data_IF_419134855034
#
_entry.id   IF_419134855034
#
_cell.length_a   1.000
_cell.length_b   1.000
_cell.length_c   1.000
_cell.angle_alpha   90.00
_cell.angle_beta   90.00
_cell.angle_gamma   90.00
#
_symmetry.space_group_name_H-M   'P 1'
#
loop_
_entity.id
_entity.type
_entity.pdbx_description
1 polymer ?
#
# COMPACT_ATOMS: atom_id res chain seq x y z
N UNK A 1 -3.13 -28.38 -15.98
CA UNK A 1 -4.03 -27.25 -15.12
C UNK A 1 -3.33 -25.68 -15.09
N UNK A 2 -4.51 -25.01 -15.29
CA UNK A 2 -3.34 -23.34 -15.27
C UNK A 2 -3.39 -22.77 -13.43
N UNK A 3 -2.12 -22.87 -13.18
CA UNK A 3 -2.02 -22.20 -11.96
C UNK A 3 -2.56 -21.18 -11.87
N UNK A 4 -3.18 -21.19 -10.56
CA UNK A 4 -4.16 -20.26 -10.28
C UNK A 4 -2.58 -18.80 -9.07
N UNK A 5 -2.74 -17.70 -10.07
CA UNK A 5 -2.04 -16.80 -9.61
C UNK A 5 -2.70 -16.08 -8.36
N UNK A 6 -1.86 -15.84 -7.21
CA UNK A 6 -2.06 -15.02 -6.42
C UNK A 6 -2.52 -13.54 -6.65
N UNK A 7 -3.24 -12.48 -5.73
CA UNK A 7 -3.48 -11.20 -5.78
C UNK A 7 -2.69 -10.64 -5.31
N UNK A 8 -2.07 -9.78 -6.03
CA UNK A 8 -1.27 -9.18 -4.72
C UNK A 8 -1.45 -7.83 -4.19
N UNK A 9 -1.62 -7.65 -3.08
CA UNK A 9 -1.87 -6.31 -2.29
C UNK A 9 -0.84 -5.54 -1.70
N UNK A 10 -1.29 -4.08 -1.91
CA UNK A 10 -0.33 -3.39 -0.95
C UNK A 10 -1.15 -2.87 -0.20
N UNK A 11 -1.04 -2.92 1.22
CA UNK A 11 -2.39 -2.35 1.91
C UNK A 11 -1.71 -1.49 3.37
N UNK A 12 -2.04 -0.72 4.20
CA UNK A 12 -1.69 -0.23 5.23
C UNK A 12 -2.73 1.29 5.81
N UNK A 13 -2.26 1.84 6.40
CA UNK A 13 -3.20 3.08 6.73
C UNK A 13 -2.79 3.96 5.53
N UNK A 14 -3.60 4.74 5.51
CA UNK A 14 -3.38 6.04 4.59
C UNK A 14 -2.08 6.91 5.10
N UNK A 15 -0.95 7.33 4.21
CA UNK A 15 -0.26 7.75 4.60
C UNK A 15 1.04 6.91 5.32
N UNK A 16 1.06 5.39 5.30
CA UNK A 16 2.11 4.60 5.87
C UNK A 16 3.15 4.24 4.55
N UNK A 17 3.04 5.09 3.73
CA UNK A 17 4.41 4.48 2.59
C UNK A 17 3.81 3.56 1.08
N UNK A 18 2.61 3.04 1.19
CA UNK A 18 1.85 2.10 0.23
C UNK A 18 1.79 2.46 -1.13
N UNK A 19 1.65 4.15 -1.26
CA UNK A 19 2.32 4.19 -2.31
C UNK A 19 3.83 4.39 -3.32
N UNK A 20 4.67 4.11 -2.04
CA UNK A 20 6.00 4.25 -2.64
C UNK A 20 6.34 2.58 -2.68
N UNK A 21 5.74 1.45 -2.11
CA UNK A 21 5.97 0.29 -2.14
C UNK A 21 5.00 -0.09 -3.64
N UNK A 22 4.13 0.65 -4.00
CA UNK A 22 3.62 0.58 -5.31
C UNK A 22 4.44 0.61 -6.78
N UNK A 23 5.16 1.67 -6.15
CA UNK A 23 6.34 2.13 -7.30
C UNK A 23 7.31 1.33 -7.20
N UNK A 24 7.67 0.61 -6.36
CA UNK A 24 8.57 -0.32 -6.24
C UNK A 24 8.78 -1.80 -7.05
N UNK A 25 7.12 -1.75 -6.59
CA UNK A 25 6.58 -3.11 -7.54
C UNK A 25 6.61 -3.25 -9.19
N UNK A 26 5.92 -1.72 -9.29
CA UNK A 26 5.94 -1.29 -10.42
C UNK A 26 7.44 -1.42 -11.17
N UNK A 27 8.25 -0.94 -10.62
CA UNK A 27 9.60 -0.82 -11.27
C UNK A 27 10.49 -2.41 -11.26
N UNK A 28 9.74 -2.85 -10.32
CA UNK A 28 10.10 -4.50 -10.77
C UNK A 28 9.31 -5.39 -11.33
N UNK A 29 8.25 -4.52 -12.34
CA UNK A 29 7.78 -4.86 -13.24
C UNK A 29 6.76 -6.10 -12.90
N UNK A 30 6.12 -5.57 -11.65
CA UNK A 30 4.62 -6.26 -11.80
C UNK A 30 3.59 -5.24 -12.39
N UNK A 31 2.57 -5.79 -13.07
CA UNK A 31 1.53 -5.28 -13.56
C UNK A 31 0.68 -4.25 -12.45
N UNK A 32 0.36 -3.12 -12.43
CA UNK A 32 -0.44 -2.42 -11.23
C UNK A 32 -2.33 -2.14 -12.01
N UNK A 33 -3.19 -2.88 -11.26
CA UNK A 33 -4.18 -2.26 -10.98
C UNK A 33 -4.87 -0.76 -10.70
N UNK A 34 -4.56 0.26 -11.57
CA UNK A 34 -5.20 1.04 -11.65
C UNK A 34 -6.63 1.59 -12.30
N UNK A 35 -7.60 2.41 -11.83
CA UNK A 35 -8.18 3.02 -13.15
C UNK A 35 -7.91 4.12 -14.21
N UNK A 36 -6.47 4.25 -13.87
CA UNK A 36 -6.21 5.40 -14.81
C UNK A 36 -6.40 6.52 -15.10
N UNK A 37 -7.24 7.10 -14.26
CA UNK A 37 -8.34 8.32 -14.33
C UNK A 37 -7.64 9.75 -13.62
N UNK A 38 -7.30 9.41 -12.91
CA UNK A 38 -6.34 10.72 -12.40
C UNK A 38 -4.83 10.56 -13.00
N UNK A 39 -4.63 11.37 -13.95
CA UNK A 39 -3.40 12.04 -14.64
C UNK A 39 -2.82 12.53 -13.67
N UNK A 40 -0.76 12.75 -13.66
CA UNK A 40 -0.05 13.58 -12.92
C UNK A 40 -0.61 14.71 -12.66
N UNK A 41 -0.37 15.04 -11.50
CA UNK A 41 -0.55 16.92 -10.81
C UNK A 41 0.86 17.23 -9.97
N UNK A 42 0.95 18.56 -10.33
CA UNK A 42 1.59 19.00 -8.87
C UNK A 42 2.30 18.34 -7.87
N UNK A 43 1.03 17.66 -7.21
CA UNK A 43 0.88 17.02 -5.63
C UNK A 43 1.99 15.94 -6.17
N UNK A 44 1.52 15.12 -7.45
CA UNK A 44 1.82 14.18 -7.37
C UNK A 44 1.94 13.58 -9.02
N UNK A 45 3.41 13.94 -9.43
CA UNK A 45 3.94 13.84 -10.81
C UNK A 45 3.81 12.29 -11.28
N UNK A 46 3.87 11.50 -10.27
CA UNK A 46 4.03 10.36 -11.24
C UNK A 46 2.27 8.76 -10.93
N UNK A 47 1.15 9.94 -11.06
CA UNK A 47 -0.18 9.42 -11.06
C UNK A 47 -0.47 8.99 -9.81
N UNK A 48 -1.53 8.18 -9.81
CA UNK A 48 -2.78 7.70 -8.72
C UNK A 48 -2.46 6.73 -8.53
N UNK A 49 -1.59 5.82 -8.01
CA UNK A 49 -1.98 4.21 -7.98
C UNK A 49 -3.84 3.80 -6.87
N UNK A 50 -4.33 4.89 -7.35
CA UNK A 50 -5.73 5.18 -6.41
C UNK A 50 -6.91 3.80 -7.56
N UNK A 51 -7.30 2.81 -7.35
CA UNK A 51 -8.47 2.28 -8.08
C UNK A 51 -9.74 2.52 -7.42
N UNK A 52 -10.80 3.04 -8.07
CA UNK A 52 -11.44 3.88 -7.39
C UNK A 52 -12.21 3.11 -6.74
N UNK A 53 -13.14 1.93 -7.83
CA UNK A 53 -13.70 0.49 -7.65
C UNK A 53 -13.24 -0.16 -6.41
N UNK A 54 -12.00 -0.10 -5.45
CA UNK A 54 -11.46 -0.65 -4.64
C UNK A 54 -12.76 -0.08 -3.19
N UNK A 55 -13.14 1.52 -3.60
CA UNK A 55 -13.46 2.24 -2.01
C UNK A 55 -15.15 1.45 -2.52
N UNK A 56 -15.61 0.58 -3.37
CA UNK A 56 -16.80 0.23 -3.87
C UNK A 56 -17.28 -1.29 -3.55
N UNK A 57 -15.52 -1.74 -2.72
CA UNK A 57 -16.11 -3.00 -1.71
C UNK A 57 -16.91 -3.32 -1.03
N UNK A 58 -16.63 -2.32 -0.15
CA UNK A 58 -17.75 -2.31 1.11
C UNK A 58 -19.08 -2.38 0.65
N UNK A 59 -19.58 -2.03 -0.52
CA UNK A 59 -21.15 -1.84 -1.23
C UNK A 59 -21.45 -3.37 -1.97
N UNK A 60 -20.15 -4.03 -1.94
CA UNK A 60 -19.79 -5.44 -2.92
C UNK A 60 -19.30 -5.63 -4.25
N UNK A 61 -19.16 -4.52 -4.44
CA UNK A 61 -18.11 -3.83 -5.91
C UNK A 61 -17.43 -5.07 -6.18
N UNK A 62 -17.16 -6.52 -6.28
CA UNK A 62 -16.03 -7.84 -6.08
C UNK A 62 -15.87 -7.82 -7.65
N UNK A 63 -16.42 -7.65 -8.43
CA UNK A 63 -16.09 -8.38 -10.09
C UNK A 63 -14.90 -8.05 -11.00
N UNK A 64 -14.29 -7.06 -10.28
CA UNK A 64 -12.60 -7.04 -11.09
C UNK A 64 -11.55 -7.56 -10.56
N UNK A 65 -12.33 -8.24 -8.53
CA UNK A 65 -11.11 -8.63 -8.17
C UNK A 65 -10.54 -10.07 -8.91
N UNK A 66 -11.18 -11.10 -9.44
CA UNK A 66 -10.87 -11.92 -10.54
C UNK A 66 -9.72 -11.27 -11.62
N UNK A 67 -10.10 -10.67 -12.00
CA UNK A 67 -8.84 -9.85 -13.12
C UNK A 67 -7.19 -9.27 -12.98
N UNK A 68 -7.63 -9.74 -11.28
CA UNK A 68 -6.47 -8.87 -10.70
C UNK A 68 -5.55 -10.02 -10.40
N UNK A 69 -5.69 -10.94 -10.94
CA UNK A 69 -4.81 -12.45 -10.70
C UNK A 69 -3.49 -12.16 -11.50
N UNK A 70 -2.15 -11.92 -10.20
CA UNK A 70 -0.90 -12.32 -10.97
C UNK A 70 -0.74 -10.71 -11.36
N UNK A 71 -1.58 -9.60 -10.27
CA UNK A 71 -1.28 -7.86 -10.50
C UNK A 71 -1.55 -7.83 -9.07
N UNK A 72 -1.00 -6.39 -8.91
CA UNK A 72 -1.01 -5.85 -7.58
C UNK A 72 -2.02 -4.96 -7.74
N UNK A 73 -2.73 -4.40 -6.47
CA UNK A 73 -4.08 -3.90 -6.05
C UNK A 73 -3.36 -2.90 -4.62
N UNK A 74 -3.87 -1.59 -5.07
CA UNK A 74 -3.63 -0.87 -3.28
C UNK A 74 -4.84 -1.29 -2.98
N UNK A 75 -5.01 -1.38 -1.78
CA UNK A 75 -6.38 -1.76 -0.93
C UNK A 75 -6.01 -1.15 0.55
N UNK A 76 -6.89 0.05 1.29
CA UNK A 76 -6.49 0.33 2.42
C UNK A 76 -6.64 -0.41 3.46
N UNK A 77 -6.11 -0.51 4.83
CA UNK A 77 -6.29 -1.47 6.04
C UNK A 77 -7.59 -1.57 5.89
N UNK A 78 -8.40 -0.21 5.84
CA UNK A 78 -10.15 -0.78 6.34
C UNK A 78 -11.07 -1.68 5.56
N UNK A 79 -10.22 -1.57 4.17
CA UNK A 79 -11.50 -2.06 2.95
C UNK A 79 -10.62 -3.63 2.88
N UNK A 80 -9.91 -4.39 3.45
CA UNK A 80 -9.22 -5.45 3.10
C UNK A 80 -9.93 -6.74 3.83
N UNK A 81 -11.00 -6.59 5.11
CA UNK A 81 -12.41 -7.48 5.46
C UNK A 81 -13.49 -7.91 4.20
N UNK A 82 -13.48 -6.71 3.40
CA UNK A 82 -14.29 -6.76 2.06
C UNK A 82 -13.49 -7.32 0.93
N UNK A 83 -12.65 -8.28 1.14
CA UNK A 83 -12.13 -9.06 -0.25
C UNK A 83 -12.80 -10.27 -0.23
N UNK A 84 -12.93 -10.81 -1.55
CA UNK A 84 -13.80 -12.12 -1.63
C UNK A 84 -12.81 -13.05 -1.08
N UNK A 85 -13.74 -13.83 -0.84
CA UNK A 85 -12.61 -15.08 -0.01
C UNK A 85 -12.47 -16.32 -1.00
N UNK A 86 -12.77 -16.11 -2.14
CA UNK A 86 -12.34 -17.43 -3.33
C UNK A 86 -11.13 -17.05 -3.52
N UNK A 87 -10.12 -16.20 -3.44
CA UNK A 87 -8.92 -15.97 -4.00
C UNK A 87 -8.12 -16.15 -3.10
N UNK A 88 -7.05 -16.05 -3.35
CA UNK A 88 -5.33 -16.33 -2.95
C UNK A 88 -4.81 -14.87 -3.11
N UNK A 89 -4.90 -14.68 -1.83
CA UNK A 89 -3.58 -12.91 -2.22
C UNK A 89 -2.11 -12.84 -1.24
N UNK A 90 -1.48 -12.33 -1.63
CA UNK A 90 -0.28 -12.23 -1.14
C UNK A 90 -0.11 -10.88 -0.53
N UNK A 91 -0.09 -10.66 0.77
CA UNK A 91 -0.13 -9.05 0.96
C UNK A 91 0.68 -8.74 1.74
N UNK A 92 1.05 -6.95 0.91
CA UNK A 92 2.43 -6.51 1.83
C UNK A 92 1.96 -5.34 2.30
N UNK A 93 1.82 -5.39 3.92
CA UNK A 93 1.27 -4.35 4.62
C UNK A 93 2.29 -3.22 5.20
N UNK A 94 2.44 -2.09 4.91
CA UNK A 94 3.34 -1.00 4.95
C UNK A 94 2.79 -0.28 5.93
N UNK A 95 3.74 -0.35 7.11
CA UNK A 95 3.27 -0.21 8.29
C UNK A 95 4.22 1.01 8.76
N UNK A 96 4.59 2.31 9.40
CA UNK A 96 5.21 3.82 9.29
C UNK A 96 4.62 4.34 10.82
N UNK A 97 5.76 4.78 10.86
CA UNK A 97 5.84 5.42 13.16
C UNK A 97 4.54 6.32 12.65
N UNK A 98 3.39 6.07 14.10
CA UNK A 98 2.41 6.79 13.78
C UNK A 98 2.45 8.46 13.96
N UNK A 99 3.23 9.14 14.45
CA UNK A 99 3.47 10.49 14.57
C UNK A 99 3.94 11.17 12.99
N UNK A 100 4.83 10.44 12.51
CA UNK A 100 4.94 10.51 11.04
C UNK A 100 3.55 10.26 9.81
N UNK A 101 2.46 9.17 10.30
CA UNK A 101 1.48 9.42 9.24
C UNK A 101 0.79 10.30 9.27
N UNK A 102 0.36 11.11 10.79
CA UNK A 102 -0.60 11.97 11.50
C UNK A 102 0.14 13.15 10.69
N UNK A 103 1.42 13.41 10.87
CA UNK A 103 1.77 14.80 10.07
C UNK A 103 2.06 14.73 8.49
N UNK A 104 2.18 13.63 7.90
CA UNK A 104 2.08 13.68 6.77
C UNK A 104 0.43 13.71 6.29
N UNK A 105 -0.67 13.37 7.62
CA UNK A 105 -1.85 13.54 7.40
C UNK A 105 -2.15 15.26 6.75
N UNK A 106 -1.74 15.88 7.81
CA UNK A 106 -2.24 16.88 8.06
C UNK A 106 -1.20 18.04 7.08
N UNK A 107 -0.36 18.26 6.70
CA UNK A 107 0.65 18.57 5.27
C UNK A 107 -0.45 18.27 4.31
N UNK A 108 -0.71 16.97 3.85
CA UNK A 108 -2.18 16.41 2.75
C UNK A 108 -3.59 17.40 2.76
N UNK A 109 -3.94 17.49 4.19
CA UNK A 109 -5.21 17.95 4.44
C UNK A 109 -5.07 19.74 4.45
N UNK A 110 -3.83 20.69 4.89
CA UNK A 110 -3.32 21.88 4.65
C UNK A 110 -3.64 22.41 3.17
N UNK A 111 -2.85 20.97 1.81
CA UNK A 111 -3.16 21.27 0.75
C UNK A 111 -4.22 21.62 -0.03
N UNK A 112 -5.38 21.05 0.78
CA UNK A 112 -6.78 20.77 0.17
C UNK A 112 -7.42 21.97 0.93
N UNK A 113 -6.71 22.55 1.67
CA UNK A 113 -7.76 23.70 1.98
C UNK A 113 -8.73 23.46 3.42
N UNK A 114 -8.05 22.62 3.83
CA UNK A 114 -8.65 21.62 5.15
C UNK A 114 -7.74 21.43 6.41
N UNK A 115 -6.69 22.24 7.29
CA UNK A 115 -5.87 21.92 8.01
C UNK A 115 -6.58 21.48 9.31
N UNK A 116 -5.60 20.60 9.61
CA UNK A 116 -6.02 19.88 10.60
C UNK A 116 -5.27 20.13 11.74
N UNK A 117 -5.87 19.42 13.04
CA UNK A 117 -5.43 20.01 14.12
C UNK A 117 -4.38 19.11 14.89
N UNK A 118 -3.82 19.51 15.20
CA UNK A 118 -2.32 19.00 16.23
C UNK A 118 -2.74 18.65 17.52
N UNK A 119 -3.71 19.25 18.16
CA UNK A 119 -4.28 19.11 19.39
C UNK A 119 -5.30 17.90 19.25
N UNK A 120 -5.81 17.11 18.25
CA UNK A 120 -6.24 15.85 18.28
C UNK A 120 -5.51 14.66 17.97
N UNK A 121 -4.24 14.67 17.67
CA UNK A 121 -3.16 13.57 17.19
C UNK A 121 -3.07 12.32 18.33
N UNK A 122 -3.41 13.01 19.62
CA UNK A 122 -3.00 11.72 20.42
C UNK A 122 -4.38 10.69 20.08
N UNK A 123 -5.26 11.15 19.70
CA UNK A 123 -6.57 11.08 19.75
C UNK A 123 -6.73 9.89 18.38
N UNK A 124 -6.51 10.47 17.56
CA UNK A 124 -6.13 10.09 16.15
C UNK A 124 -5.15 8.22 16.40
N UNK A 125 -3.74 8.78 16.77
CA UNK A 125 -3.37 8.07 17.40
C UNK A 125 -3.66 6.34 17.92
N UNK A 126 -4.56 6.70 18.68
CA UNK A 126 -5.34 5.86 19.47
C UNK A 126 -6.62 5.43 18.62
N UNK A 127 -6.91 5.70 17.98
CA UNK A 127 -7.68 5.37 16.95
C UNK A 127 -7.52 4.82 16.01
N UNK A 128 -6.10 4.73 15.43
CA UNK A 128 -5.49 3.94 14.21
C UNK A 128 -4.75 2.90 14.84
N UNK A 129 -4.63 2.92 16.21
CA UNK A 129 -4.03 1.87 16.92
C UNK A 129 -4.55 0.79 17.12
N UNK A 130 -5.90 0.99 17.63
CA UNK A 130 -7.18 0.30 17.72
C UNK A 130 -7.18 -0.43 16.52
N UNK A 131 -7.67 0.36 15.61
CA UNK A 131 -8.13 -0.71 14.10
C UNK A 131 -6.67 -1.57 13.40
N UNK A 132 -5.40 -1.13 13.34
CA UNK A 132 -4.44 -1.75 13.25
C UNK A 132 -4.19 -3.01 13.98
N UNK A 133 -4.56 -2.99 15.64
CA UNK A 133 -4.48 -4.15 16.07
C UNK A 133 -5.91 -4.86 15.78
N UNK A 134 -7.18 -4.71 14.92
CA UNK A 134 -8.20 -5.47 14.89
C UNK A 134 -8.15 -5.89 13.18
N UNK A 135 -7.05 -4.98 12.74
CA UNK A 135 -6.98 -5.75 10.94
C UNK A 135 -6.11 -6.67 11.41
N UNK A 136 -4.75 -6.24 12.15
CA UNK A 136 -3.83 -7.38 12.37
C UNK A 136 -4.30 -8.88 12.35
N UNK A 137 -4.91 -9.07 13.60
CA UNK A 137 -5.31 -9.80 14.13
C UNK A 137 -6.66 -10.72 13.43
N UNK A 138 -7.39 -9.78 12.69
CA UNK A 138 -8.39 -10.54 11.23
C UNK A 138 -7.62 -10.81 10.16
N UNK A 139 -6.30 -10.28 9.68
CA UNK A 139 -5.26 -11.15 8.76
C UNK A 139 -4.89 -12.51 9.17
N UNK A 140 -4.46 -12.36 10.28
CA UNK A 140 -3.59 -13.92 10.68
C UNK A 140 -4.91 -15.03 11.14
N UNK A 141 -6.31 -14.58 11.06
CA UNK A 141 -7.47 -16.08 11.18
C UNK A 141 -7.55 -16.18 9.78
N UNK A 142 -6.79 -15.87 8.31
CA UNK A 142 -7.51 -15.83 7.39
C UNK A 142 -6.65 -16.91 6.22
N UNK A 143 -6.66 -18.06 6.46
CA UNK A 143 -6.40 -18.98 5.44
C UNK A 143 -5.86 -18.80 3.97
N UNK A 144 -5.98 -17.89 3.36
CA UNK A 144 -5.93 -17.37 2.00
C UNK A 144 -5.35 -16.12 1.63
N UNK A 145 -4.79 -15.77 2.73
CA UNK A 145 -3.89 -14.33 2.96
C UNK A 145 -2.37 -14.52 3.59
N UNK A 146 -1.87 -14.32 2.91
CA UNK A 146 -0.30 -14.10 3.45
C UNK A 146 -0.15 -13.15 3.45
N UNK A 147 1.01 -12.48 4.62
CA UNK A 147 1.06 -11.31 4.95
C UNK A 147 2.35 -11.09 5.51
N UNK A 148 3.38 -9.83 4.74
CA UNK A 148 4.15 -9.57 4.87
C UNK A 148 3.96 -8.39 5.90
N UNK A 149 4.46 -7.99 6.89
CA UNK A 149 4.46 -6.91 7.35
C UNK A 149 6.14 -6.18 6.94
N UNK A 150 6.08 -4.47 6.06
CA UNK A 150 7.13 -3.90 6.31
C UNK A 150 6.88 -2.40 6.96
N UNK A 151 8.02 -2.48 7.78
CA UNK A 151 8.67 -0.87 8.11
C UNK A 151 8.62 0.11 7.69
N UNK A 152 8.12 0.85 6.53
CA UNK A 152 7.84 2.09 5.51
C UNK A 152 9.55 3.23 6.50
N UNK A 153 9.99 3.06 7.43
CA UNK A 153 11.12 3.61 8.13
C UNK A 153 12.02 2.67 8.26
N UNK A 154 12.51 1.91 8.31
CA UNK A 154 13.70 0.52 8.22
C UNK A 154 13.74 0.61 6.62
N UNK A 155 12.45 0.36 5.56
CA UNK A 155 12.70 0.56 4.27
C UNK A 155 13.58 1.09 3.50
N UNK A 156 12.94 2.71 4.26
CA UNK A 156 14.30 3.66 3.43
C UNK A 156 15.34 3.83 3.52
N UNK A 157 15.64 2.89 4.99
CA UNK A 157 16.97 2.81 5.32
C UNK A 157 17.73 1.56 4.86
N UNK A 158 17.46 1.12 4.08
CA UNK A 158 17.83 -0.61 3.68
C UNK A 158 17.17 -1.36 2.49
N UNK A 159 16.62 -0.45 1.28
CA UNK A 159 15.87 -0.58 0.70
C UNK A 159 16.08 -1.67 -0.15
N UNK A 160 17.14 -2.32 -0.38
CA UNK A 160 17.94 -3.41 -1.13
C UNK A 160 17.47 -4.71 -0.76
N UNK A 161 17.53 -4.77 0.90
CA UNK A 161 16.91 -5.55 1.70
C UNK A 161 15.80 -5.88 1.76
N UNK A 162 15.27 -4.93 1.99
CA UNK A 162 13.27 -5.17 1.83
C UNK A 162 12.81 -5.12 0.14
N UNK A 163 13.52 -4.76 -0.32
CA UNK A 163 13.11 -5.39 -1.88
C UNK A 163 13.34 -6.42 -2.03
N UNK A 164 14.09 -7.39 -1.47
CA UNK A 164 14.39 -8.80 -1.96
C UNK A 164 13.68 -9.62 -0.91
N UNK A 165 13.43 -8.90 0.30
CA UNK A 165 12.72 -9.55 1.40
C UNK A 165 10.74 -9.89 0.46
N UNK A 166 10.10 -8.57 -0.02
CA UNK A 166 9.07 -8.58 -0.86
C UNK A 166 9.31 -9.37 -1.89
N UNK A 167 10.58 -9.65 -3.06
CA UNK A 167 10.34 -10.25 -3.79
C UNK A 167 10.26 -12.00 -3.66
N UNK A 168 11.06 -12.24 -2.61
CA UNK A 168 10.80 -13.58 -2.11
C UNK A 168 9.48 -14.22 -1.86
N UNK A 169 8.71 -12.82 -0.52
CA UNK A 169 7.58 -13.24 -0.42
C UNK A 169 6.86 -14.09 -1.09
N UNK A 170 6.31 -12.47 -2.08
CA UNK A 170 5.50 -12.61 -3.34
C UNK A 170 6.00 -13.88 -4.20
N UNK A 171 7.29 -14.06 -4.53
CA UNK A 171 7.42 -15.64 -4.88
C UNK A 171 6.97 -15.02 -6.56
N UNK A 172 7.29 -14.02 -7.30
CA UNK A 172 7.09 -13.72 -8.61
C UNK A 172 8.94 -12.81 -9.31
N UNK A 173 8.96 -13.15 -10.21
CA UNK A 173 10.43 -12.93 -10.93
C UNK A 173 9.95 -11.66 -10.92
N UNK A 174 10.77 -10.43 -10.07
CA UNK A 174 10.96 -8.72 -9.79
C UNK A 174 12.21 -8.43 -9.44
N UNK A 175 12.60 -7.16 -10.33
CA UNK A 175 13.90 -6.50 -10.68
C UNK A 175 14.15 -6.48 -9.40
N UNK A 176 14.31 -6.49 -8.57
CA UNK A 176 14.92 -6.47 -6.87
C UNK A 176 15.89 -5.05 -7.12
N UNK A 177 16.82 -4.52 -7.96
CA UNK A 177 17.93 -3.48 -7.80
C UNK A 177 16.64 -2.02 -8.88
N UNK A 178 15.96 -2.62 -9.90
CA UNK A 178 14.74 -1.36 -9.77
C UNK A 178 13.43 -1.00 -9.01
N UNK A 179 13.70 -2.24 -8.15
CA UNK A 179 12.45 -1.83 -6.81
C UNK A 179 13.12 -1.01 -5.75
N UNK A 180 14.53 -1.14 -5.16
CA UNK A 180 15.53 -1.02 -4.28
C UNK A 180 16.35 0.73 -4.93
N UNK A 181 16.49 1.28 -6.19
CA UNK A 181 16.41 2.37 -6.54
C UNK A 181 15.12 3.49 -6.41
N UNK A 182 13.98 3.31 -6.23
CA UNK A 182 12.78 3.92 -6.26
C UNK A 182 12.63 4.98 -4.56
N UNK A 183 13.22 4.46 -3.87
CA UNK A 183 13.55 5.39 -2.33
C UNK A 183 14.34 6.22 -2.59
N UNK A 184 15.92 5.50 -3.54
CA UNK A 184 16.54 6.68 -3.35
C UNK A 184 16.48 8.10 -4.38
N UNK A 185 15.72 7.78 -5.99
CA UNK A 185 15.45 8.57 -6.36
C UNK A 185 14.90 9.83 -5.83
N UNK A 186 13.30 9.52 -4.86
CA UNK A 186 12.65 10.78 -3.95
C UNK A 186 13.88 11.24 -3.06
N UNK A 187 14.59 10.99 -2.18
CA UNK A 187 15.03 11.40 -1.39
C UNK A 187 16.18 12.50 -1.88
N UNK A 188 16.84 12.18 -3.37
CA UNK A 188 17.29 13.08 -3.87
C UNK A 188 16.83 14.67 -4.41
N UNK A 189 15.38 13.80 -5.42
CA UNK A 189 14.62 15.46 -5.48
C UNK A 189 14.14 16.04 -4.26
N UNK A 190 13.97 15.38 -2.81
CA UNK A 190 13.74 16.12 -1.92
C UNK A 190 14.67 17.01 -1.23
N UNK A 191 16.04 17.22 -2.03
CA UNK A 191 17.24 17.94 -1.58
C UNK A 191 17.44 19.16 -2.33
N UNK A 192 16.81 19.15 -3.43
CA UNK A 192 17.04 20.13 -4.38
C UNK A 192 15.59 21.38 -4.66
#
# INVERSE_FOLDING_TARGET
MTETKPIYIVSGLPRSGTSMMMKMLEAGGLEIVTDNIRTADDDNQQGYYEFERVKQLKEGDSAWVGEAQGKVVKVISALLEHLPAGYVYKIVFMEREMMEVLASQRKMLERRGKPGNPAEDGKFAELYGKHLAKVKAWLGSQPKMDVLFVRYNEMLKAPAEYAAKVAAFLGAPLNVQAMADVPQDQFYRQRT
#
